data_IF_833474211543
#
_entry.id   IF_833474211543
#
_cell.length_a   1.000
_cell.length_b   1.000
_cell.length_c   1.000
_cell.angle_alpha   90.00
_cell.angle_beta   90.00
_cell.angle_gamma   90.00
#
_symmetry.space_group_name_H-M   'P 1'
#
loop_
_entity.id
_entity.type
_entity.pdbx_description
1 polymer ?
#
# COMPACT_ATOMS: atom_id res chain seq x y z
N UNK A 1 12.71 -14.31 40.95
CA UNK A 1 12.60 -13.61 40.87
C UNK A 1 12.07 -13.22 40.09
N UNK A 2 12.16 -13.74 40.17
CA UNK A 2 11.75 -13.96 39.30
C UNK A 2 11.81 -13.29 38.07
N UNK A 3 12.25 -13.14 38.51
CA UNK A 3 11.94 -12.71 37.97
C UNK A 3 12.16 -13.26 37.09
N UNK A 4 12.41 -13.36 37.17
CA UNK A 4 11.94 -13.11 36.81
C UNK A 4 11.56 -12.56 35.78
N UNK A 5 12.55 -13.77 35.90
CA UNK A 5 11.63 -12.58 35.89
C UNK A 5 11.64 -12.92 34.58
N UNK A 6 11.88 -13.83 34.98
CA UNK A 6 11.35 -13.38 34.26
C UNK A 6 11.57 -13.38 33.48
N UNK A 7 11.87 -13.77 33.70
CA UNK A 7 11.58 -13.23 32.95
C UNK A 7 11.24 -13.51 31.86
N UNK A 8 11.95 -13.29 32.10
CA UNK A 8 11.44 -13.57 32.08
C UNK A 8 11.22 -13.29 31.06
N UNK A 9 11.99 -13.79 31.18
CA UNK A 9 11.19 -13.42 30.33
C UNK A 9 11.84 -13.84 29.38
N UNK A 10 11.96 -13.88 29.46
CA UNK A 10 11.89 -14.08 28.97
C UNK A 10 11.84 -14.03 28.10
N UNK A 11 12.05 -14.55 27.93
CA UNK A 11 11.13 -14.13 27.48
C UNK A 11 11.72 -14.38 26.93
N UNK A 12 12.16 -14.63 26.40
CA UNK A 12 11.58 -14.35 26.36
C UNK A 12 12.10 -14.03 25.63
N UNK A 13 12.49 -14.23 25.94
CA UNK A 13 13.25 -13.98 24.26
C UNK A 13 13.24 -14.44 23.95
N UNK A 14 12.96 -14.99 23.93
CA UNK A 14 13.22 -15.32 23.04
C UNK A 14 12.08 -15.67 21.74
N UNK A 15 11.31 -15.82 21.74
CA UNK A 15 10.87 -15.81 20.77
C UNK A 15 9.79 -14.72 20.34
N UNK A 16 10.08 -13.89 21.08
CA UNK A 16 9.60 -12.39 20.81
C UNK A 16 10.63 -12.04 19.29
N UNK A 17 11.34 -12.47 18.76
CA UNK A 17 11.52 -11.98 17.71
C UNK A 17 11.14 -11.67 16.74
N UNK A 18 10.71 -13.04 16.58
CA UNK A 18 9.32 -13.29 15.08
C UNK A 18 8.46 -12.02 15.24
N UNK A 19 7.94 -11.75 16.51
CA UNK A 19 6.81 -10.46 16.81
C UNK A 19 7.37 -9.28 16.09
N UNK A 20 8.86 -8.80 17.13
CA UNK A 20 9.35 -7.93 16.74
C UNK A 20 9.27 -7.62 15.06
N UNK A 21 10.16 -8.48 14.40
CA UNK A 21 9.95 -8.49 12.68
C UNK A 21 8.17 -7.94 11.88
N UNK A 22 7.09 -8.73 12.70
CA UNK A 22 6.07 -8.33 12.17
C UNK A 22 5.57 -7.27 12.27
N UNK A 23 5.20 -6.66 11.02
CA UNK A 23 4.74 -5.54 10.59
C UNK A 23 3.29 -5.06 11.21
N UNK A 24 3.07 -4.30 11.03
CA UNK A 24 1.57 -3.61 11.12
C UNK A 24 0.61 -3.56 9.76
N UNK A 25 -0.62 -3.70 9.40
CA UNK A 25 -0.82 -3.61 8.29
C UNK A 25 -0.54 -2.22 7.73
N UNK A 26 -0.83 -1.07 8.39
CA UNK A 26 -0.17 0.44 8.28
C UNK A 26 0.81 0.44 7.80
N UNK A 27 1.49 -0.17 8.20
CA UNK A 27 3.33 -0.02 8.26
C UNK A 27 3.60 -0.90 6.66
N UNK A 28 3.37 -1.50 6.45
CA UNK A 28 3.49 -2.63 5.42
C UNK A 28 3.11 -1.89 4.27
N UNK A 29 1.18 -1.15 4.05
CA UNK A 29 1.24 -0.06 2.91
C UNK A 29 1.98 0.88 2.90
N UNK A 30 2.32 1.62 4.18
CA UNK A 30 3.06 3.13 4.23
C UNK A 30 4.34 2.36 3.47
N UNK A 31 4.94 1.95 3.56
CA UNK A 31 6.13 0.85 3.04
C UNK A 31 6.29 0.76 1.68
N UNK A 32 5.28 -0.08 1.33
CA UNK A 32 4.68 -0.01 -0.16
C UNK A 32 4.80 0.85 -0.83
N UNK A 33 4.00 2.32 -0.46
CA UNK A 33 3.37 3.48 -1.19
C UNK A 33 4.93 4.00 -1.19
N UNK A 34 5.43 4.03 -0.33
CA UNK A 34 6.77 4.90 -0.85
C UNK A 34 7.69 4.16 -1.91
N UNK A 35 7.76 2.81 -1.63
CA UNK A 35 8.43 2.36 -2.57
C UNK A 35 7.95 2.69 -4.48
N UNK A 36 6.55 2.37 -4.18
CA UNK A 36 6.35 2.93 -6.02
C UNK A 36 6.09 4.28 -6.12
N UNK A 37 6.21 5.15 -5.28
CA UNK A 37 6.36 6.72 -5.34
C UNK A 37 7.70 7.21 -5.50
N UNK A 38 8.13 7.56 -4.32
CA UNK A 38 9.37 8.43 -3.99
C UNK A 38 10.21 7.37 -4.92
N UNK A 39 10.29 6.11 -4.15
CA UNK A 39 11.33 5.23 -4.63
C UNK A 39 11.42 4.72 -6.23
N UNK A 40 10.69 4.84 -6.35
CA UNK A 40 10.40 4.20 -7.46
C UNK A 40 11.02 2.62 -8.09
N UNK A 41 10.80 2.07 -6.57
CA UNK A 41 11.41 0.43 -6.50
C UNK A 41 10.42 -0.61 -6.97
N UNK A 42 9.92 -0.85 -7.91
CA UNK A 42 9.32 -1.68 -8.09
C UNK A 42 9.55 -3.42 -7.73
N UNK A 43 11.19 -3.63 -7.89
CA UNK A 43 11.38 -4.75 -7.58
C UNK A 43 10.75 -5.48 -6.20
N UNK A 44 11.77 -4.34 -5.08
CA UNK A 44 11.61 -4.37 -4.16
C UNK A 44 9.95 -4.20 -3.16
N UNK A 45 9.24 -3.88 -3.82
CA UNK A 45 7.67 -3.43 -4.07
C UNK A 45 6.72 -4.64 -4.36
N UNK A 46 6.96 -5.68 -5.13
CA UNK A 46 6.38 -7.00 -5.41
C UNK A 46 6.19 -7.75 -4.21
N UNK A 47 7.87 -8.19 -3.70
CA UNK A 47 7.15 -8.79 -2.34
C UNK A 47 6.46 -8.61 -1.13
N UNK A 48 5.16 -6.60 -1.59
CA UNK A 48 4.61 -6.34 -0.48
C UNK A 48 3.43 -7.14 -0.62
N UNK A 49 3.08 -7.59 -2.24
CA UNK A 49 1.94 -8.06 -2.78
C UNK A 49 1.48 -9.58 -2.66
N UNK A 50 0.62 -10.38 -2.73
CA UNK A 50 0.20 -11.20 -2.89
C UNK A 50 0.57 -11.79 -4.26
N UNK A 51 0.51 -12.57 -4.69
CA UNK A 51 0.90 -13.18 -5.97
C UNK A 51 -0.56 -12.57 -7.32
N UNK A 52 -1.82 -13.34 -6.45
CA UNK A 52 -3.01 -12.81 -6.90
C UNK A 52 -3.83 -11.59 -6.08
N UNK A 53 -2.98 -10.68 -6.25
CA UNK A 53 -3.47 -9.34 -5.49
C UNK A 53 -4.35 -8.70 -6.08
N UNK A 54 -5.22 -8.56 -5.42
CA UNK A 54 -7.19 -7.58 -6.77
C UNK A 54 -6.54 -6.28 -6.86
N UNK A 55 -6.39 -5.78 -7.75
CA UNK A 55 -6.62 -4.59 -7.58
C UNK A 55 -7.95 -3.90 -8.77
N UNK A 56 -8.54 -3.10 -8.14
CA UNK A 56 -9.97 -2.54 -9.12
C UNK A 56 -9.93 -0.83 -8.42
N UNK A 57 -10.35 -0.02 -10.07
CA UNK A 57 -10.26 0.93 -10.20
C UNK A 57 -11.55 1.52 -10.93
N UNK A 58 -11.59 2.97 -11.07
CA UNK A 58 -13.00 2.93 -12.31
C UNK A 58 -11.94 2.98 -13.47
N UNK A 59 -10.57 3.14 -13.94
CA UNK A 59 -10.20 2.55 -15.08
C UNK A 59 -9.79 1.34 -15.49
N UNK A 60 -9.40 0.30 -14.48
CA UNK A 60 -9.32 -0.97 -14.85
C UNK A 60 -8.87 -1.55 -13.36
N UNK A 61 -8.81 -2.64 -13.44
CA UNK A 61 -8.53 -3.88 -12.63
C UNK A 61 -7.25 -4.80 -13.12
N UNK A 62 -6.81 -5.51 -12.08
CA UNK A 62 -5.67 -6.46 -12.03
C UNK A 62 -6.10 -7.33 -11.33
N UNK A 63 -6.04 -8.70 -11.44
CA UNK A 63 -5.92 -9.98 -10.46
C UNK A 63 -4.86 -10.94 -10.11
N UNK A 64 -3.20 -9.89 -10.94
CA UNK A 64 -1.81 -10.57 -10.72
C UNK A 64 -0.83 -9.26 -10.55
N UNK A 65 -0.26 -9.50 -9.39
CA UNK A 65 1.02 -8.86 -9.27
C UNK A 65 2.09 -8.21 -10.10
N UNK A 66 2.13 -9.14 -11.58
CA UNK A 66 3.01 -8.41 -12.18
C UNK A 66 2.29 -7.79 -12.85
N UNK A 67 0.99 -7.65 -13.85
CA UNK A 67 0.45 -6.96 -14.30
C UNK A 67 0.16 -5.51 -13.68
N UNK A 68 -0.03 -5.92 -12.83
CA UNK A 68 -0.18 -4.35 -11.72
C UNK A 68 0.84 -3.64 -11.36
N UNK A 69 1.65 -4.34 -10.85
CA UNK A 69 3.11 -3.07 -10.94
C UNK A 69 3.77 -2.83 -12.29
N UNK A 70 3.47 -3.22 -13.47
CA UNK A 70 3.94 -2.56 -14.94
C UNK A 70 2.91 -1.46 -14.82
N UNK A 71 1.70 -1.78 -14.48
CA UNK A 71 0.78 -0.80 -14.77
C UNK A 71 0.89 0.93 -14.13
N UNK A 72 1.44 -0.05 -13.03
CA UNK A 72 1.84 1.28 -11.88
C UNK A 72 3.15 1.82 -12.31
N UNK A 73 4.23 1.64 -12.85
CA UNK A 73 5.25 1.95 -12.96
C UNK A 73 5.13 2.86 -14.37
N UNK A 74 4.49 2.25 -14.81
CA UNK A 74 3.50 3.55 -16.40
C UNK A 74 3.11 4.79 -15.89
N UNK A 75 2.69 4.80 -14.53
CA UNK A 75 1.97 6.15 -14.38
C UNK A 75 3.20 6.74 -13.45
N UNK A 76 4.53 6.67 -13.36
CA UNK A 76 5.66 7.51 -12.94
C UNK A 76 4.07 8.51 -11.52
N UNK A 77 4.24 7.66 -10.26
CA UNK A 77 3.32 8.52 -9.43
C UNK A 77 4.34 9.18 -8.43
N UNK A 78 4.39 10.18 -8.29
CA UNK A 78 4.78 11.48 -7.40
C UNK A 78 4.50 10.89 -6.37
N UNK A 79 5.06 11.62 -4.87
CA UNK A 79 4.87 11.12 -3.73
C UNK A 79 3.49 11.64 -3.40
N UNK A 80 2.55 11.09 -3.09
CA UNK A 80 1.14 11.17 -2.86
C UNK A 80 1.09 12.27 -1.50
N UNK A 81 0.21 13.27 -1.79
CA UNK A 81 -0.20 14.39 -0.83
C UNK A 81 -1.51 13.81 0.28
N UNK A 82 -0.76 12.98 1.35
CA UNK A 82 -1.90 11.93 2.21
C UNK A 82 -2.24 12.86 3.12
N UNK A 83 -3.73 12.98 3.17
CA UNK A 83 -4.79 13.75 3.79
C UNK A 83 -5.11 13.16 4.89
N UNK A 84 -5.83 12.04 4.86
CA UNK A 84 -6.13 11.60 6.14
C UNK A 84 -6.04 9.51 5.75
N UNK A 85 -5.46 8.96 6.94
CA UNK A 85 -5.26 7.17 7.29
C UNK A 85 -6.36 6.65 7.86
N UNK A 86 -6.82 5.87 7.71
CA UNK A 86 -8.27 5.37 8.57
C UNK A 86 -7.61 3.72 8.72
N UNK A 87 -7.30 3.21 10.06
CA UNK A 87 -7.11 2.02 10.15
C UNK A 87 -7.72 0.78 10.76
N UNK A 88 -7.96 0.37 9.99
CA UNK A 88 -9.23 -1.16 10.71
C UNK A 88 -8.96 -2.43 10.86
N UNK A 89 -7.64 -2.91 11.59
CA UNK A 89 -7.62 -4.12 11.15
C UNK A 89 -6.72 -4.23 10.35
N UNK A 90 -6.65 -5.45 9.39
CA UNK A 90 -5.64 -5.23 8.07
C UNK A 90 -6.03 -4.68 7.28
N UNK A 91 -7.13 -3.67 7.56
CA UNK A 91 -7.67 -2.63 6.61
C UNK A 91 -7.43 -1.13 6.42
N UNK A 92 -6.68 -0.68 5.59
CA UNK A 92 -5.68 0.36 6.09
C UNK A 92 -6.67 1.64 4.53
N UNK A 93 -7.00 2.91 4.69
CA UNK A 93 -7.81 3.48 3.92
C UNK A 93 -7.11 4.54 4.06
N UNK A 94 -6.73 5.21 2.57
CA UNK A 94 -5.25 6.03 2.33
C UNK A 94 -6.55 7.09 1.47
N UNK A 95 -6.85 8.58 2.00
CA UNK A 95 -6.99 9.86 1.01
C UNK A 95 -6.10 10.60 0.97
N UNK A 96 -5.90 10.70 -0.30
CA UNK A 96 -5.03 11.90 -0.47
C UNK A 96 -5.13 12.33 -1.86
N UNK A 97 -4.59 13.29 -1.96
CA UNK A 97 -4.42 14.05 -3.41
C UNK A 97 -3.15 14.10 -3.89
N UNK A 98 -3.47 13.82 -5.94
CA UNK A 98 -1.99 13.86 -6.11
C UNK A 98 -2.28 14.77 -8.00
N UNK A 99 -0.89 15.22 -7.94
CA UNK A 99 -1.05 15.59 -9.58
C UNK A 99 -0.15 15.20 -10.31
N UNK A 100 -0.95 15.08 -11.16
CA UNK A 100 -0.22 14.17 -12.21
C UNK A 100 0.49 14.91 -13.27
N UNK A 101 1.63 14.55 -14.21
CA UNK A 101 1.92 15.58 -15.23
C UNK A 101 0.90 15.83 -15.85
N UNK A 102 0.43 14.50 -16.58
CA UNK A 102 -0.14 14.65 -18.00
C UNK A 102 -1.75 15.10 -17.96
N UNK A 103 -2.26 15.66 -16.83
CA UNK A 103 -3.58 15.88 -16.47
C UNK A 103 -2.88 17.45 -15.51
N UNK A 104 -4.29 18.27 -15.90
CA UNK A 104 -3.92 20.14 -15.34
C UNK A 104 -4.82 19.71 -13.75
N UNK A 105 -5.06 18.76 -13.60
CA UNK A 105 -5.57 18.71 -12.22
C UNK A 105 -5.35 18.15 -10.89
N UNK A 106 -5.57 18.41 -10.19
CA UNK A 106 -5.29 17.43 -8.82
C UNK A 106 -6.45 16.29 -8.52
N UNK A 107 -6.08 15.10 -8.72
CA UNK A 107 -6.90 14.18 -8.19
C UNK A 107 -6.73 13.87 -7.02
N UNK A 108 -8.16 13.53 -5.99
CA UNK A 108 -8.63 12.92 -4.87
C UNK A 108 -8.81 11.58 -5.34
N UNK A 109 -8.02 10.89 -4.50
CA UNK A 109 -8.50 9.09 -4.57
C UNK A 109 -8.52 8.84 -3.35
N UNK A 110 -9.27 7.84 -2.89
CA UNK A 110 -9.14 6.91 -1.64
C UNK A 110 -9.04 5.71 -2.50
N UNK A 111 -7.70 5.66 -1.15
CA UNK A 111 -7.15 3.66 -1.46
C UNK A 111 -7.50 3.00 -0.17
N UNK A 112 -8.39 2.04 -0.58
CA UNK A 112 -8.41 0.94 0.27
C UNK A 112 -7.62 -0.83 -0.14
N UNK A 113 -6.65 -0.37 1.50
CA UNK A 113 -5.83 -1.88 1.15
C UNK A 113 -6.55 -2.78 1.84
N UNK A 114 -6.11 -4.02 1.92
CA UNK A 114 -6.36 -4.90 2.65
C UNK A 114 -5.40 -5.73 2.70
N UNK A 115 -4.97 -6.46 4.07
CA UNK A 115 -3.32 -6.66 4.17
C UNK A 115 -3.56 -8.41 4.80
N UNK A 116 -3.33 -9.36 4.59
CA UNK A 116 -3.15 -10.54 4.42
C UNK A 116 -1.93 -11.40 4.70
N UNK A 117 -1.87 -12.24 6.15
CA UNK A 117 -0.85 -12.67 6.30
C UNK A 117 0.70 -11.57 5.76
N UNK A 118 0.68 -10.78 6.13
CA UNK A 118 1.84 -9.29 5.76
C UNK A 118 2.10 -9.05 4.30
N UNK A 119 1.07 -9.45 3.50
CA UNK A 119 1.10 -8.56 2.11
C UNK A 119 -0.38 -8.80 2.17
N UNK A 120 0.32 -7.25 0.90
CA UNK A 120 -1.41 -6.86 0.31
C UNK A 120 -2.38 -7.81 -0.76
N UNK A 121 -3.42 -8.16 -0.27
CA UNK A 121 -4.00 -9.20 -1.32
C UNK A 121 -5.16 -8.34 -1.53
N UNK A 122 -5.73 -7.13 -1.38
CA UNK A 122 -6.75 -6.61 -2.19
C UNK A 122 -6.27 -4.85 -1.78
N UNK A 123 -6.25 -3.89 -3.23
CA UNK A 123 -6.30 -2.68 -3.19
C UNK A 123 -7.75 -1.98 -4.33
N UNK A 124 -8.48 -1.26 -3.17
CA UNK A 124 -9.09 -0.60 -4.49
C UNK A 124 -9.07 0.59 -4.36
N UNK A 125 -9.20 1.31 -5.68
CA UNK A 125 -8.79 2.98 -5.92
C UNK A 125 -10.48 3.47 -6.09
N UNK A 126 -10.65 4.91 -5.79
CA UNK A 126 -11.61 5.30 -6.34
C UNK A 126 -11.03 7.11 -6.17
N UNK A 127 -11.53 7.09 -7.55
CA UNK A 127 -11.24 8.84 -7.63
C UNK A 127 -12.33 9.32 -8.64
N UNK A 128 -12.50 10.87 -9.51
CA UNK A 128 -13.10 10.68 -10.51
C UNK A 128 -12.46 10.31 -11.86
N UNK A 129 -12.49 9.64 -12.72
CA UNK A 129 -12.05 9.16 -13.97
C UNK A 129 -11.97 9.90 -14.93
N UNK A 130 -12.63 11.64 -15.18
CA UNK A 130 -12.86 12.01 -15.92
C UNK A 130 -11.83 12.55 -16.32
N UNK A 131 -10.74 13.18 -15.58
CA UNK A 131 -9.36 13.61 -15.91
C UNK A 131 -9.01 12.76 -17.31
N UNK A 132 -9.19 11.58 -16.79
CA UNK A 132 -8.19 10.63 -17.66
C UNK A 132 -8.70 10.13 -19.13
N UNK A 133 -10.07 10.34 -19.17
CA UNK A 133 -10.42 9.89 -20.48
C UNK A 133 -11.24 10.54 -20.95
N UNK A 134 -11.27 12.21 -20.17
CA UNK A 134 -11.99 12.87 -21.75
C UNK A 134 -11.53 13.41 -22.91
N UNK A 135 -12.36 13.32 -24.21
CA UNK A 135 -11.55 13.00 -24.80
C UNK A 135 -10.96 14.70 -25.14
N UNK A 136 -10.06 14.47 -25.56
CA UNK A 136 -8.98 15.62 -25.98
C UNK A 136 -9.34 16.66 -27.27
N UNK A 137 -9.55 17.74 -27.60
CA UNK A 137 -10.15 18.90 -28.50
C UNK A 137 -9.04 19.60 -29.09
#
# INVERSE_FOLDING_TARGET
MNPKSNDANDSQNGTLQKNESAKSAKEIVMEYLQLITERQDFKSARSYLKDNVSYVSPLNSFDRAEPYLKYNESLHLPKLDIKKIFVDGDDVCILHETSLPRISSTVFTTLWFHVDGGKISSLRALFDPRPFIRPQR
#
